data_IF_306068140064
#
_entry.id   IF_306068140064
#
_cell.length_a   1.000
_cell.length_b   1.000
_cell.length_c   1.000
_cell.angle_alpha   90.00
_cell.angle_beta   90.00
_cell.angle_gamma   90.00
#
_symmetry.space_group_name_H-M   'P 1'
#
loop_
_entity.id
_entity.type
_entity.pdbx_description
1 polymer ?
#
# COMPACT_ATOMS: atom_id res chain seq x y z
N UNK A 1 2.41 12.50 -6.72
CA UNK A 1 2.96 13.31 -6.50
C UNK A 1 3.51 12.60 -5.18
N UNK A 2 2.36 11.90 -4.22
CA UNK A 2 3.68 10.83 -3.18
C UNK A 2 3.58 9.49 -4.11
N UNK A 3 3.06 9.46 -5.58
CA UNK A 3 3.65 7.68 -5.94
C UNK A 3 4.86 8.01 -6.38
N UNK A 4 5.67 8.98 -6.48
CA UNK A 4 6.82 9.27 -7.57
C UNK A 4 7.82 8.66 -6.08
N UNK A 5 7.43 9.76 -4.83
CA UNK A 5 8.36 9.52 -4.03
C UNK A 5 8.47 8.18 -3.25
N UNK A 6 6.89 7.37 -3.16
CA UNK A 6 7.38 6.10 -2.97
C UNK A 6 7.97 5.24 -3.40
N UNK A 7 7.69 5.53 -5.19
CA UNK A 7 8.73 4.74 -6.21
C UNK A 7 10.31 4.79 -5.45
N UNK A 8 11.07 6.20 -5.84
CA UNK A 8 12.10 6.29 -5.35
C UNK A 8 12.26 5.34 -3.86
N UNK A 9 11.58 5.73 -2.75
CA UNK A 9 12.20 4.85 -1.00
C UNK A 9 11.82 3.63 -1.43
N UNK A 10 10.83 2.94 -2.70
CA UNK A 10 11.27 1.43 -2.73
C UNK A 10 12.67 0.79 -3.55
N UNK A 11 12.99 1.89 -5.06
CA UNK A 11 13.94 1.27 -5.60
C UNK A 11 15.46 1.62 -4.83
N UNK A 12 15.69 2.12 -3.52
CA UNK A 12 17.19 1.98 -2.68
C UNK A 12 17.12 0.51 -2.09
N UNK A 13 16.59 -0.49 -2.86
CA UNK A 13 17.26 -1.60 -2.81
C UNK A 13 16.49 -2.39 -1.43
N UNK A 14 16.71 -2.12 -0.33
CA UNK A 14 15.85 -2.88 0.65
C UNK A 14 14.68 -1.73 1.04
N UNK A 15 13.48 -3.04 1.59
CA UNK A 15 11.94 -2.62 2.33
C UNK A 15 12.63 -1.32 3.04
N UNK A 16 11.62 -0.31 2.99
CA UNK A 16 11.92 1.08 3.79
C UNK A 16 11.39 0.23 5.04
N UNK A 17 11.93 0.90 6.32
CA UNK A 17 11.39 0.45 7.86
C UNK A 17 10.13 1.57 7.67
N UNK A 18 9.50 1.66 8.90
CA UNK A 18 8.40 2.84 9.10
C UNK A 18 8.55 3.80 9.88
N UNK A 19 10.21 3.54 10.63
CA UNK A 19 10.83 4.92 10.63
C UNK A 19 11.05 5.63 9.39
N UNK A 20 11.67 5.07 8.25
CA UNK A 20 12.06 5.51 7.35
C UNK A 20 10.76 5.95 6.33
N UNK A 21 9.96 5.94 6.75
CA UNK A 21 8.68 6.09 5.99
C UNK A 21 7.99 7.10 6.82
N UNK A 22 8.20 7.78 7.76
CA UNK A 22 7.52 8.36 8.91
C UNK A 22 7.52 9.44 8.35
N UNK A 23 8.81 10.65 8.16
CA UNK A 23 8.40 11.88 7.28
C UNK A 23 7.68 11.69 6.01
N UNK A 24 7.46 11.12 5.16
CA UNK A 24 6.39 10.82 4.26
C UNK A 24 5.42 10.38 4.64
N UNK A 25 4.75 9.31 5.42
CA UNK A 25 3.90 9.42 5.81
C UNK A 25 3.56 10.83 6.35
N UNK A 26 4.06 11.03 7.62
CA UNK A 26 3.10 12.62 7.98
C UNK A 26 3.05 13.68 6.75
N UNK A 27 4.03 13.27 6.35
CA UNK A 27 3.93 14.80 4.69
C UNK A 27 2.82 14.84 4.05
N UNK A 28 2.28 13.20 3.75
CA UNK A 28 1.25 13.20 3.04
C UNK A 28 -0.08 12.77 3.68
N UNK A 29 0.28 13.07 5.19
CA UNK A 29 -1.50 12.48 6.10
C UNK A 29 -1.87 11.58 6.11
N UNK A 30 -1.15 10.88 5.93
CA UNK A 30 -1.67 9.37 5.73
C UNK A 30 -2.44 8.72 7.39
N UNK A 31 -3.66 8.11 6.92
CA UNK A 31 -4.22 7.56 8.07
C UNK A 31 -3.39 6.30 8.46
N UNK A 32 -3.70 5.53 9.90
CA UNK A 32 -2.84 4.83 10.55
C UNK A 32 -4.22 3.87 10.52
N UNK A 33 -4.16 2.30 9.87
CA UNK A 33 -5.24 1.35 9.48
C UNK A 33 -4.52 -0.13 9.92
N UNK A 34 -4.88 -1.31 9.85
CA UNK A 34 -4.80 -2.55 10.36
C UNK A 34 -5.42 -3.63 9.41
N UNK A 35 -5.16 -4.50 8.99
CA UNK A 35 -5.53 -5.29 8.07
C UNK A 35 -5.37 -6.61 8.68
N UNK A 36 -5.41 -7.25 8.90
CA UNK A 36 -5.56 -8.72 9.15
C UNK A 36 -4.34 -9.06 9.82
N UNK A 37 -4.26 -8.58 10.89
CA UNK A 37 -3.17 -8.37 11.42
C UNK A 37 -1.77 -7.77 11.05
N UNK A 38 -2.05 -7.48 9.49
CA UNK A 38 -0.65 -6.10 9.73
C UNK A 38 -0.84 -4.70 10.24
N UNK A 39 0.19 -3.83 9.96
CA UNK A 39 -0.13 -2.87 10.45
C UNK A 39 0.04 -1.83 9.14
N UNK A 40 -1.32 -1.17 8.91
CA UNK A 40 -0.99 -0.64 7.45
C UNK A 40 -1.54 1.05 7.60
N UNK A 41 -0.74 1.93 6.29
CA UNK A 41 -1.11 3.37 6.77
C UNK A 41 -1.55 3.62 5.08
N UNK A 42 -3.35 4.16 5.15
CA UNK A 42 -4.00 4.47 4.04
C UNK A 42 -3.62 5.94 3.65
N UNK A 43 -3.75 6.82 2.26
CA UNK A 43 -3.97 7.91 2.27
C UNK A 43 -5.24 7.31 1.08
N UNK A 44 -6.34 8.29 1.78
CA UNK A 44 -7.67 8.29 0.48
C UNK A 44 -7.49 9.65 -0.35
N UNK A 45 -8.52 9.67 -1.34
CA UNK A 45 -8.25 10.51 -2.77
C UNK A 45 -9.47 12.01 -1.94
N UNK A 46 -8.73 12.91 -2.26
CA UNK A 46 -9.72 13.70 -1.37
C UNK A 46 -10.51 14.36 -2.03
N UNK A 47 -11.61 14.32 -1.54
CA UNK A 47 -13.59 14.17 -1.54
C UNK A 47 -13.57 15.47 -2.68
N UNK A 48 -14.14 15.00 -3.86
CA UNK A 48 -14.87 16.13 -4.91
C UNK A 48 -16.10 15.78 -5.03
N UNK A 49 -16.70 14.57 -5.12
CA UNK A 49 -17.92 13.85 -4.88
C UNK A 49 -18.72 12.52 -4.30
N UNK A 50 -18.16 12.54 -3.05
CA UNK A 50 -18.79 11.66 -2.33
C UNK A 50 -18.81 11.53 -0.98
N UNK A 51 -19.87 10.51 -0.03
CA UNK A 51 -18.99 10.48 1.76
C UNK A 51 -18.43 9.43 1.93
N UNK A 52 -17.77 8.86 1.08
CA UNK A 52 -16.52 7.76 1.22
C UNK A 52 -15.16 8.29 0.34
N UNK A 53 -14.15 8.21 0.81
CA UNK A 53 -12.88 8.47 0.09
C UNK A 53 -12.61 7.34 -0.71
N UNK A 54 -12.26 7.50 -2.00
CA UNK A 54 -11.76 6.15 -2.47
C UNK A 54 -10.00 6.03 -2.13
N UNK A 55 -9.77 4.94 -1.81
CA UNK A 55 -8.56 4.50 -1.27
C UNK A 55 -7.42 4.48 -2.61
N UNK A 56 -6.45 5.49 -2.66
CA UNK A 56 -5.48 6.40 -3.04
C UNK A 56 -4.49 5.11 -2.77
N UNK A 57 -3.68 4.77 -1.68
CA UNK A 57 -2.22 4.24 -1.43
C UNK A 57 -2.67 3.46 -0.10
N UNK A 58 -2.60 2.25 0.24
CA UNK A 58 -1.98 1.69 1.04
C UNK A 58 -0.94 1.14 1.34
N UNK A 59 0.02 1.58 2.39
CA UNK A 59 1.08 1.24 2.71
C UNK A 59 0.53 0.06 3.58
N UNK A 60 1.73 -1.65 3.64
CA UNK A 60 1.37 -2.56 4.65
C UNK A 60 2.74 -2.83 5.13
N UNK A 61 3.00 -3.03 6.30
CA UNK A 61 4.29 -2.91 7.17
C UNK A 61 3.81 -4.54 8.22
N UNK A 62 4.98 -4.95 7.44
CA UNK A 62 5.38 -6.50 8.91
C UNK A 62 6.37 -6.12 9.40
N UNK A 63 6.76 -6.30 10.53
CA UNK A 63 7.71 -6.63 11.11
C UNK A 63 8.75 -4.71 10.85
N UNK A 64 8.19 -3.99 11.26
CA UNK A 64 8.69 -2.76 11.09
C UNK A 64 8.88 -2.47 9.29
N UNK A 65 8.79 -2.93 8.62
CA UNK A 65 9.50 -3.34 6.84
C UNK A 65 7.87 -2.67 6.31
N UNK A 66 8.23 -2.45 5.45
CA UNK A 66 7.51 -2.39 4.24
C UNK A 66 7.08 -3.67 3.31
N UNK A 67 6.25 -3.83 3.72
CA UNK A 67 5.81 -5.50 2.61
C UNK A 67 5.13 -5.24 1.33
N UNK A 68 4.62 -4.47 1.87
CA UNK A 68 2.59 -4.15 0.04
C UNK A 68 2.68 -2.65 -0.29
N UNK A 69 2.73 -2.61 -1.07
CA UNK A 69 2.03 -1.00 -1.47
C UNK A 69 0.55 -1.22 -2.29
N UNK A 70 -0.55 -1.23 -1.55
CA UNK A 70 -1.57 -1.09 -2.71
C UNK A 70 -2.21 0.35 -3.49
N UNK A 71 -2.36 -0.02 -4.39
CA UNK A 71 -2.63 1.64 -5.30
C UNK A 71 -3.37 1.40 -5.86
N UNK A 72 -4.43 2.47 -6.77
CA UNK A 72 -5.49 2.81 -7.49
C UNK A 72 -4.76 3.48 -8.89
N UNK A 73 -3.87 4.22 -8.62
CA UNK A 73 -3.35 4.78 -9.41
C UNK A 73 -1.76 3.98 -9.94
N UNK A 74 -1.39 3.97 -11.35
CA UNK A 74 -0.25 3.49 -11.21
C UNK A 74 0.98 4.37 -10.71
N UNK A 75 1.32 3.86 -9.74
CA UNK A 75 3.12 3.85 -9.43
C UNK A 75 4.07 3.54 -10.11
N UNK A 76 5.12 4.48 -10.68
CA UNK A 76 5.80 4.31 -11.56
C UNK A 76 6.65 2.92 -11.63
N UNK A 77 7.73 2.54 -12.31
CA UNK A 77 8.10 0.95 -12.59
C UNK A 77 8.44 0.64 -11.51
N UNK A 78 8.11 -0.22 -10.57
CA UNK A 78 7.96 -0.38 -9.60
C UNK A 78 8.77 -2.28 -9.52
N UNK A 79 10.09 -2.36 -8.61
CA UNK A 79 10.76 -3.21 -9.07
C UNK A 79 9.95 -4.90 -9.30
N UNK A 80 8.46 -4.90 -8.86
CA UNK A 80 8.31 -6.30 -9.23
C UNK A 80 6.53 -5.90 -9.80
N UNK A 81 6.36 -6.79 -10.98
CA UNK A 81 4.97 -6.81 -11.26
C UNK A 81 3.91 -6.66 -10.40
N UNK A 82 2.57 -5.31 -10.70
CA UNK A 82 1.61 -5.42 -9.75
C UNK A 82 0.61 -6.72 -10.22
N UNK A 83 0.28 -7.28 -9.37
CA UNK A 83 -1.10 -7.89 -9.36
C UNK A 83 -2.14 -7.31 -9.16
N UNK A 84 -3.52 -8.03 -10.05
CA UNK A 84 -4.46 -6.75 -10.31
C UNK A 84 -5.43 -7.64 -9.00
N UNK A 85 -5.84 -6.20 -8.11
CA UNK A 85 -7.12 -6.96 -6.92
C UNK A 85 -8.37 -6.36 -7.77
N UNK A 86 -9.67 -6.49 -6.86
CA UNK A 86 -10.89 -5.77 -7.08
C UNK A 86 -10.83 -4.37 -6.90
N UNK A 87 -11.93 -3.75 -7.77
CA UNK A 87 -12.31 -2.72 -7.87
C UNK A 87 -11.07 -1.67 -8.59
N UNK A 88 -10.02 -2.48 -9.36
CA UNK A 88 -9.34 -1.82 -10.32
C UNK A 88 -7.90 -1.46 -9.57
N UNK A 89 -7.70 -1.98 -8.05
CA UNK A 89 -6.33 -1.44 -7.31
C UNK A 89 -5.30 -2.54 -7.86
N UNK A 90 -4.37 -1.80 -7.61
CA UNK A 90 -2.90 -2.99 -7.81
C UNK A 90 -2.05 -2.78 -6.74
N UNK A 91 -1.91 -4.42 -6.59
CA UNK A 91 -0.80 -4.59 -5.64
C UNK A 91 0.26 -4.78 -5.80
N UNK A 92 1.73 -4.58 -5.31
CA UNK A 92 3.01 -4.46 -5.43
C UNK A 92 3.25 -5.08 -4.09
N UNK A 93 3.92 -6.63 -3.83
CA UNK A 93 4.55 -6.73 -2.50
C UNK A 93 6.30 -6.36 -3.28
N UNK A 94 6.94 -5.82 -1.87
CA UNK A 94 7.80 -5.49 -2.08
C UNK A 94 9.26 -6.52 -1.53
N UNK A 95 10.54 -6.91 -2.46
CA UNK A 95 11.28 -8.01 -2.05
C UNK A 95 10.34 -9.37 -2.34
N UNK A 96 11.30 -10.68 -1.98
CA UNK A 96 10.69 -11.79 -2.14
C UNK A 96 10.20 -11.87 -1.12
N UNK A 97 8.93 -12.56 -1.47
CA UNK A 97 7.97 -13.43 0.31
C UNK A 97 7.35 -14.67 -0.51
N UNK A 98 7.47 -15.48 0.63
CA UNK A 98 6.70 -16.89 0.30
C UNK A 98 6.04 -16.83 -0.24
N UNK A 99 5.13 -17.73 -1.21
CA UNK A 99 4.05 -17.59 -2.03
C UNK A 99 2.88 -17.47 -0.97
N UNK A 100 2.53 -18.33 -0.65
CA UNK A 100 2.02 -18.96 0.88
C UNK A 100 1.26 -17.42 1.61
N UNK A 101 2.52 -16.86 1.62
CA UNK A 101 2.04 -15.45 2.57
C UNK A 101 1.42 -14.37 1.94
N UNK A 102 2.11 -14.13 0.52
CA UNK A 102 1.32 -13.49 -0.45
C UNK A 102 0.16 -13.75 -0.96
N UNK A 103 -0.44 -14.99 -1.15
CA UNK A 103 -1.67 -15.66 -1.12
C UNK A 103 -2.73 -15.03 -0.04
N UNK A 104 -2.56 -15.47 1.20
CA UNK A 104 -3.49 -15.16 2.44
C UNK A 104 -3.07 -13.33 2.27
N UNK A 105 -2.22 -12.59 2.35
CA UNK A 105 -2.31 -11.56 2.48
C UNK A 105 -3.14 -10.91 1.00
N UNK A 106 -3.30 -11.31 0.27
CA UNK A 106 -3.74 -10.87 -1.02
C UNK A 106 -5.49 -10.99 -0.71
N UNK A 107 -5.71 -12.29 -0.23
CA UNK A 107 -7.16 -12.65 0.06
C UNK A 107 -7.84 -11.42 0.98
N UNK A 108 -6.96 -11.23 2.17
CA UNK A 108 -7.49 -10.07 3.25
C UNK A 108 -7.24 -8.80 2.86
N UNK A 109 -6.44 -8.34 1.78
CA UNK A 109 -6.75 -7.10 1.39
C UNK A 109 -7.68 -6.69 0.29
N UNK A 110 -7.89 -7.85 -0.28
CA UNK A 110 -9.39 -8.03 -1.32
C UNK A 110 -10.27 -7.70 0.04
N UNK A 111 -10.53 -8.50 0.75
CA UNK A 111 -11.47 -8.04 1.98
C UNK A 111 -11.81 -6.89 2.23
N UNK A 112 -10.55 -6.30 2.56
CA UNK A 112 -10.61 -4.99 3.31
C UNK A 112 -11.41 -4.28 1.73
N UNK A 113 -10.57 -4.13 0.91
CA UNK A 113 -11.25 -3.43 -0.59
C UNK A 113 -12.29 -3.54 -0.65
N UNK A 114 -13.49 -4.61 -0.38
CA UNK A 114 -14.45 -4.58 -0.40
C UNK A 114 -15.41 -3.84 0.07
N UNK A 115 -14.92 -3.43 1.75
CA UNK A 115 -15.79 -3.62 2.92
C UNK A 115 -15.32 -2.01 3.28
N UNK A 116 -14.42 -1.51 2.41
CA UNK A 116 -14.06 0.36 2.50
C UNK A 116 -15.23 1.06 1.60
N UNK A 117 -16.06 0.40 1.40
CA UNK A 117 -17.81 0.96 0.98
C UNK A 117 -18.65 1.56 1.64
#
# INVERSE_FOLDING_TARGET
>A
MPEYILHRLVQEGAPPTTVQLHDFLKGFQFDTTSIGGYKAFQLDESYVYGPTGILRLLLVCKNDKLFAVVHHRAIGPLPNKPSLLNRGYQLTIIGDQPANLISDFTTKVNTFIQHAD
#
